data_IF_264549262852
#
_entry.id   IF_264549262852
#
_cell.length_a   1.000
_cell.length_b   1.000
_cell.length_c   1.000
_cell.angle_alpha   90.00
_cell.angle_beta   90.00
_cell.angle_gamma   90.00
#
_symmetry.space_group_name_H-M   'P 1'
#
loop_
_entity.id
_entity.type
_entity.pdbx_description
1 polymer ?
#
# COMPACT_ATOMS: atom_id res chain seq x y z
N UNK A 1 2.90 -4.38 16.49
CA UNK A 1 1.71 -5.04 16.76
C UNK A 1 0.73 -3.80 15.97
N UNK A 2 -0.08 -4.72 15.22
CA UNK A 2 -1.36 -3.86 14.23
C UNK A 2 -1.44 -2.45 15.65
N UNK A 3 -2.42 -1.33 14.91
CA UNK A 3 -2.98 -0.24 15.82
C UNK A 3 -4.08 -1.54 16.11
N UNK A 4 -4.06 -0.45 17.74
CA UNK A 4 -5.24 -0.82 18.51
C UNK A 4 -6.36 -0.90 18.07
N UNK A 5 -7.64 -1.23 18.14
CA UNK A 5 -8.49 -2.12 17.76
C UNK A 5 -8.68 -2.24 15.83
N UNK A 6 -7.98 -3.15 15.52
CA UNK A 6 -7.57 -3.62 14.38
C UNK A 6 -8.79 -4.62 14.35
N UNK A 7 -8.64 -5.53 14.72
CA UNK A 7 -9.92 -6.72 14.74
C UNK A 7 -11.59 -6.06 14.22
N UNK A 8 -11.52 -5.20 15.25
CA UNK A 8 -12.90 -4.52 15.30
C UNK A 8 -13.00 -4.13 14.06
N UNK A 9 -11.88 -3.23 13.29
CA UNK A 9 -12.31 -2.63 11.97
C UNK A 9 -11.94 -3.80 11.21
N UNK A 10 -11.57 -4.99 11.05
CA UNK A 10 -11.51 -5.94 10.30
C UNK A 10 -12.46 -6.57 10.22
N UNK A 11 -13.34 -7.05 11.43
CA UNK A 11 -14.70 -7.46 11.28
C UNK A 11 -15.50 -6.48 10.78
N UNK A 12 -15.70 -5.20 10.53
CA UNK A 12 -16.53 -4.18 9.97
C UNK A 12 -16.22 -4.56 8.04
N UNK A 13 -15.28 -4.85 8.03
CA UNK A 13 -14.75 -5.22 6.58
C UNK A 13 -15.29 -6.39 6.07
N UNK A 14 -15.28 -7.02 6.67
CA UNK A 14 -15.98 -8.54 6.64
C UNK A 14 -16.85 -8.50 6.13
N UNK A 15 -17.77 -7.98 7.40
CA UNK A 15 -19.06 -7.61 6.88
C UNK A 15 -19.68 -6.85 5.92
N UNK A 16 -19.06 -5.73 5.68
CA UNK A 16 -19.51 -4.43 4.77
C UNK A 16 -19.28 -4.88 3.40
N UNK A 17 -18.45 -5.94 2.94
CA UNK A 17 -18.10 -6.14 1.98
C UNK A 17 -18.68 -7.81 1.90
N UNK A 18 -18.62 -8.22 2.41
CA UNK A 18 -19.64 -9.88 2.64
C UNK A 18 -18.24 -11.25 1.98
N UNK A 19 -16.88 -10.69 3.30
CA UNK A 19 -15.73 -11.44 2.39
C UNK A 19 -15.87 -13.04 3.81
N UNK A 20 -15.38 -13.61 3.36
CA UNK A 20 -15.57 -14.99 3.68
C UNK A 20 -14.34 -15.49 4.34
N UNK A 21 -13.99 -15.53 5.61
CA UNK A 21 -13.11 -15.22 6.70
C UNK A 21 -12.53 -16.74 6.04
N UNK A 22 -12.47 -18.07 5.99
CA UNK A 22 -12.51 -18.64 5.91
C UNK A 22 -11.49 -18.58 4.58
N UNK A 23 -11.85 -18.62 3.41
CA UNK A 23 -11.50 -17.99 2.25
C UNK A 23 -9.71 -17.57 2.58
N UNK A 24 -9.74 -16.60 3.50
CA UNK A 24 -8.75 -15.07 3.50
C UNK A 24 -8.18 -16.11 4.03
N UNK A 25 -8.15 -16.88 5.30
CA UNK A 25 -7.63 -17.59 6.31
C UNK A 25 -6.91 -18.73 5.39
N UNK A 26 -7.21 -19.38 4.54
CA UNK A 26 -6.50 -20.19 3.74
C UNK A 26 -5.63 -19.54 2.20
N UNK A 27 -5.88 -18.23 1.67
CA UNK A 27 -4.87 -17.72 1.13
C UNK A 27 -4.33 -17.25 1.58
N UNK A 28 -4.04 -16.89 2.79
CA UNK A 28 -3.10 -16.79 3.64
C UNK A 28 -1.77 -17.79 3.73
N UNK A 29 -2.38 -19.16 4.15
CA UNK A 29 -1.92 -20.35 4.62
C UNK A 29 -1.15 -20.49 3.31
N UNK A 30 -1.57 -20.58 2.12
CA UNK A 30 -1.49 -20.64 0.52
C UNK A 30 0.07 -19.70 0.31
N UNK A 31 -0.51 -18.69 0.86
CA UNK A 31 0.92 -17.54 0.29
C UNK A 31 2.18 -17.75 1.21
N UNK A 32 1.78 -18.36 2.75
CA UNK A 32 2.84 -18.44 3.76
C UNK A 32 3.85 -19.85 3.14
N UNK A 33 3.39 -20.56 1.87
CA UNK A 33 3.69 -21.83 1.66
C UNK A 33 4.64 -21.35 0.84
N UNK A 34 4.38 -20.52 -0.30
CA UNK A 34 5.04 -20.37 -1.40
C UNK A 34 6.54 -19.61 -0.93
N UNK A 35 6.63 -18.45 0.19
CA UNK A 35 7.69 -17.82 0.94
C UNK A 35 8.74 -18.48 0.85
N UNK A 36 10.21 -18.48 0.37
CA UNK A 36 11.17 -19.46 0.70
C UNK A 36 11.36 -18.72 1.60
N UNK A 37 12.12 -17.48 1.92
CA UNK A 37 12.39 -16.79 2.94
C UNK A 37 11.81 -16.34 4.09
N UNK A 38 12.36 -15.77 4.81
CA UNK A 38 11.55 -14.96 5.88
C UNK A 38 12.43 -13.73 5.38
N UNK A 39 11.95 -12.56 5.09
CA UNK A 39 12.43 -11.11 4.40
C UNK A 39 12.54 -10.78 5.40
N UNK A 40 14.13 -10.49 6.09
CA UNK A 40 14.49 -9.21 7.30
C UNK A 40 13.24 -8.45 7.96
N UNK A 41 12.79 -8.56 8.91
CA UNK A 41 11.93 -6.86 9.10
C UNK A 41 12.65 -5.69 9.33
N UNK A 42 14.17 -6.16 9.63
CA UNK A 42 15.30 -5.04 9.75
C UNK A 42 15.75 -4.38 8.29
N UNK A 43 15.02 -4.99 7.38
CA UNK A 43 15.30 -4.63 5.52
C UNK A 43 13.79 -2.98 5.63
N UNK A 44 12.74 -3.51 6.01
CA UNK A 44 12.05 -2.44 5.76
C UNK A 44 12.41 -1.38 7.05
N UNK A 45 12.46 -1.85 8.11
CA UNK A 45 12.77 -1.05 9.07
C UNK A 45 13.61 0.06 8.98
N UNK A 46 14.81 -0.37 8.23
CA UNK A 46 15.94 0.87 7.52
C UNK A 46 15.54 1.72 6.24
N UNK A 47 14.82 1.14 5.70
CA UNK A 47 13.62 1.95 4.80
C UNK A 47 12.67 3.02 5.63
N UNK A 48 12.06 3.11 6.31
CA UNK A 48 11.61 3.29 6.94
C UNK A 48 11.12 4.27 8.56
N UNK A 49 11.70 3.56 9.30
CA UNK A 49 11.77 4.21 10.67
C UNK A 49 12.71 5.75 10.52
N UNK A 50 11.76 5.93 11.51
CA UNK A 50 12.52 7.52 11.39
C UNK A 50 12.77 8.62 10.15
N UNK A 51 12.17 7.90 9.17
CA UNK A 51 12.26 8.66 8.10
C UNK A 51 11.01 9.73 7.66
N UNK A 52 11.07 10.41 6.35
CA UNK A 52 9.81 10.87 5.82
C UNK A 52 10.02 9.67 4.73
N UNK A 53 8.32 9.33 4.62
CA UNK A 53 8.46 8.09 3.28
C UNK A 53 7.35 8.91 2.46
N UNK A 54 7.27 8.63 1.05
CA UNK A 54 6.02 9.18 -0.05
C UNK A 54 5.58 7.59 -0.14
N UNK A 55 3.80 7.80 0.34
CA UNK A 55 2.77 6.47 0.13
C UNK A 55 2.05 7.36 -1.43
N UNK A 56 2.59 6.07 -2.10
CA UNK A 56 1.82 6.97 -3.31
C UNK A 56 1.12 5.25 -4.35
N UNK A 57 -0.09 6.45 -4.23
CA UNK A 57 -1.49 5.30 -4.80
C UNK A 57 -1.57 5.96 -6.42
N UNK A 58 -2.21 5.18 -7.05
CA UNK A 58 -3.13 5.09 -8.45
C UNK A 58 -4.07 6.16 -8.79
N UNK A 59 -4.37 7.36 -7.96
CA UNK A 59 -5.48 8.14 -7.99
C UNK A 59 -5.41 9.05 -9.30
N UNK A 60 -6.13 9.76 -9.89
CA UNK A 60 -6.32 10.86 -11.11
C UNK A 60 -4.54 11.70 -10.77
N UNK A 61 -4.70 12.33 -9.77
CA UNK A 61 -3.30 13.16 -9.71
C UNK A 61 -2.11 12.73 -9.17
N UNK A 62 -2.20 11.31 -9.45
CA UNK A 62 -0.67 10.65 -9.76
C UNK A 62 0.36 11.05 -10.95
N UNK A 63 -0.22 11.22 -12.02
CA UNK A 63 -0.07 11.71 -13.23
C UNK A 63 0.88 12.50 -12.94
N UNK A 64 0.07 14.23 -12.82
CA UNK A 64 1.16 15.42 -12.67
C UNK A 64 1.61 14.99 -11.63
N UNK A 65 2.22 14.57 -10.60
CA UNK A 65 3.22 14.36 -9.49
C UNK A 65 4.19 13.73 -10.19
N UNK A 66 4.58 12.79 -11.03
CA UNK A 66 5.15 12.25 -11.83
C UNK A 66 6.65 12.94 -11.51
N UNK A 67 6.50 13.95 -12.37
CA UNK A 67 7.80 14.85 -12.36
C UNK A 67 8.49 15.41 -11.20
N UNK A 68 7.51 15.86 -10.03
CA UNK A 68 8.28 15.55 -8.67
C UNK A 68 8.68 14.74 -8.08
N UNK A 69 8.27 13.61 -8.08
CA UNK A 69 8.64 12.74 -7.40
C UNK A 69 10.51 12.06 -8.11
N UNK A 70 10.50 12.52 -9.82
CA UNK A 70 11.45 11.87 -9.83
C UNK A 70 12.74 13.06 -9.56
N UNK A 71 12.35 14.35 -8.42
CA UNK A 71 13.01 15.10 -7.51
C UNK A 71 13.39 14.49 -6.46
N UNK A 72 12.62 13.53 -6.04
CA UNK A 72 12.87 13.27 -4.44
C UNK A 72 13.19 11.42 -4.57
N UNK A 73 14.79 11.37 -5.49
CA UNK A 73 15.07 9.90 -5.60
C UNK A 73 15.45 9.52 -4.10
N UNK A 74 15.95 10.50 -2.91
CA UNK A 74 16.74 10.13 -2.26
C UNK A 74 15.23 9.47 -0.52
N UNK A 75 14.44 9.86 -0.91
CA UNK A 75 12.50 9.38 0.39
C UNK A 75 12.49 8.57 -0.67
N UNK A 76 12.36 7.73 0.79
CA UNK A 76 11.62 5.87 0.58
C UNK A 76 10.01 6.08 -0.38
N UNK A 77 9.97 5.26 -1.22
CA UNK A 77 8.86 5.27 -1.84
C UNK A 77 7.83 3.83 -1.55
N UNK A 78 7.26 3.84 -0.94
CA UNK A 78 6.07 2.94 -0.60
C UNK A 78 5.06 3.16 -1.84
N UNK A 79 4.63 1.50 -2.45
CA UNK A 79 3.64 2.15 -3.92
C UNK A 79 2.65 1.33 -3.98
N UNK A 80 1.48 1.51 -3.91
CA UNK A 80 0.16 0.68 -4.63
C UNK A 80 0.86 0.20 -5.42
N UNK A 81 -0.34 -1.33 -5.60
CA UNK A 81 0.24 -1.67 -6.80
C UNK A 81 -0.01 -1.25 -8.05
N UNK A 82 -1.06 -0.22 -8.72
CA UNK A 82 -1.59 0.24 -9.83
C UNK A 82 -0.75 1.21 -10.19
N UNK A 83 -0.25 1.96 -8.70
CA UNK A 83 0.82 2.93 -9.18
C UNK A 83 2.42 2.56 -9.48
N UNK A 84 2.62 1.18 -9.67
CA UNK A 84 3.94 0.90 -10.16
C UNK A 84 4.27 1.05 -11.17
N UNK A 85 3.28 0.88 -12.31
CA UNK A 85 3.36 0.63 -13.72
C UNK A 85 3.77 2.44 -14.45
N UNK A 86 2.65 3.30 -13.28
CA UNK A 86 3.09 4.69 -13.59
C UNK A 86 4.26 5.25 -13.44
N UNK A 87 5.02 4.53 -12.06
CA UNK A 87 6.42 4.95 -12.01
C UNK A 87 7.65 4.08 -12.04
N UNK A 88 7.11 3.10 -13.11
CA UNK A 88 8.50 2.15 -13.72
C UNK A 88 8.51 3.25 -15.11
N UNK A 89 7.46 3.26 -16.03
CA UNK A 89 7.22 4.23 -17.22
C UNK A 89 7.95 5.01 -17.26
N UNK A 90 8.14 6.24 -15.91
CA UNK A 90 8.29 7.24 -15.78
C UNK A 90 9.99 7.46 -14.67
N UNK A 91 10.45 5.81 -15.40
CA UNK A 91 12.31 5.82 -14.84
C UNK A 91 12.40 6.26 -13.08
N UNK A 92 11.04 6.15 -12.45
CA UNK A 92 11.11 6.04 -11.01
C UNK A 92 10.92 4.57 -10.39
N UNK A 93 12.01 4.16 -9.80
CA UNK A 93 11.95 2.67 -8.76
C UNK A 93 11.34 2.97 -7.53
N UNK A 94 10.13 2.16 -7.59
CA UNK A 94 10.00 1.81 -5.83
C UNK A 94 10.76 1.37 -5.10
N UNK A 95 10.44 1.60 -3.69
CA UNK A 95 11.48 0.86 -2.67
C UNK A 95 10.75 0.30 -2.24
N UNK A 96 9.28 0.76 -2.38
CA UNK A 96 8.49 -1.18 -1.35
C UNK A 96 6.91 -0.62 -2.32
N UNK A 97 6.59 -2.33 -2.55
CA UNK A 97 5.08 -2.42 -3.18
C UNK A 97 4.39 -2.99 -2.71
N UNK A 98 2.70 -2.21 -2.22
CA UNK A 98 2.11 -3.48 -1.62
C UNK A 98 1.33 -3.98 -2.97
N UNK A 99 1.36 -5.23 -2.78
CA UNK A 99 0.21 -5.65 -4.17
C UNK A 99 -0.51 -6.85 -3.38
N UNK A 100 -1.96 -6.74 -4.00
CA UNK A 100 -2.93 -8.19 -3.94
C UNK A 100 -2.64 -8.74 -5.30
N UNK A 101 -1.84 -8.62 -6.27
CA UNK A 101 -1.40 -9.10 -7.16
C UNK A 101 -2.51 -9.07 -8.71
N UNK A 102 -2.98 -7.86 -8.60
CA UNK A 102 -4.32 -7.48 -9.44
C UNK A 102 -3.63 -6.15 -10.19
N UNK A 103 -2.40 -5.86 -10.02
CA UNK A 103 -2.25 -4.99 -11.18
C UNK A 103 -1.24 -5.53 -12.48
N UNK A 104 -0.53 -4.72 -13.00
CA UNK A 104 0.18 -5.09 -14.39
C UNK A 104 1.58 -5.96 -13.56
N UNK A 105 1.29 -7.13 -13.97
CA UNK A 105 2.40 -8.20 -13.69
C UNK A 105 3.88 -8.21 -14.28
N UNK A 106 3.77 -7.56 -15.25
CA UNK A 106 5.08 -7.36 -16.20
C UNK A 106 6.30 -6.10 -15.44
N UNK A 107 5.15 -5.01 -14.86
CA UNK A 107 5.77 -4.06 -13.89
C UNK A 107 6.01 -4.25 -12.42
N UNK A 108 5.50 -5.15 -11.68
CA UNK A 108 5.70 -5.76 -10.93
C UNK A 108 7.05 -6.77 -10.82
N UNK A 109 7.56 -7.67 -11.60
CA UNK A 109 8.34 -7.98 -12.00
C UNK A 109 9.57 -7.08 -12.15
N UNK A 110 9.57 -6.10 -12.86
CA UNK A 110 10.40 -5.11 -13.15
C UNK A 110 11.10 -4.93 -11.77
N UNK A 111 9.66 -4.23 -11.13
CA UNK A 111 9.90 -3.56 -9.71
C UNK A 111 10.84 -4.66 -8.59
N UNK A 112 10.32 -6.08 -8.62
CA UNK A 112 11.36 -6.65 -7.62
C UNK A 112 12.84 -6.78 -8.40
N UNK A 113 13.08 -7.29 -9.50
CA UNK A 113 14.34 -7.23 -10.21
C UNK A 113 14.97 -5.73 -10.16
N UNK A 114 13.83 -4.67 -10.16
CA UNK A 114 15.10 -3.54 -9.42
C UNK A 114 15.14 -3.62 -7.99
N UNK A 115 15.11 -4.65 -7.59
CA UNK A 115 15.02 -4.46 -5.78
C UNK A 115 14.70 -4.22 -4.78
N UNK A 116 13.36 -4.00 -5.53
CA UNK A 116 12.21 -3.96 -4.52
C UNK A 116 11.06 -4.55 -3.71
N UNK A 117 11.25 -4.17 -2.50
CA UNK A 117 10.57 -5.31 -1.55
C UNK A 117 9.08 -4.90 -2.04
N UNK A 118 8.61 -6.58 -2.09
CA UNK A 118 7.19 -6.69 -2.52
C UNK A 118 6.60 -7.26 -1.21
N UNK A 119 5.58 -6.32 -0.71
CA UNK A 119 4.31 -6.77 -0.11
C UNK A 119 3.50 -7.77 -0.70
N UNK A 120 3.39 -8.74 -0.37
CA UNK A 120 2.03 -9.33 -1.25
C UNK A 120 1.12 -9.41 -0.12
N UNK A 121 -0.05 -8.92 -0.69
CA UNK A 121 -1.43 -9.38 -0.04
C UNK A 121 -2.18 -10.52 0.18
N UNK A 122 -2.28 -11.75 1.02
CA UNK A 122 -3.14 -12.98 0.49
C UNK A 122 -4.95 -12.44 1.23
N UNK A 123 -5.64 -12.49 -0.49
CA UNK A 123 -7.16 -12.11 0.02
C UNK A 123 -7.72 -13.47 -0.60
N UNK A 124 -8.76 -13.81 -0.61
CA UNK A 124 -9.43 -14.87 -0.86
C UNK A 124 -9.74 -14.92 -2.57
N UNK A 125 -9.70 -13.71 -2.95
CA UNK A 125 -10.14 -13.63 -4.59
C UNK A 125 -8.66 -13.66 -5.48
N UNK A 126 -7.53 -13.46 -4.37
CA UNK A 126 -6.01 -13.45 -5.33
C UNK A 126 -5.49 -15.26 -4.96
N UNK A 127 -5.94 -16.39 -4.46
CA UNK A 127 -5.35 -17.51 -4.76
C UNK A 127 -4.90 -17.85 -5.46
N UNK A 128 -5.32 -17.68 -6.64
CA UNK A 128 -4.54 -18.07 -8.31
C UNK A 128 -3.51 -17.53 -8.68
N UNK A 129 -3.34 -16.09 -7.21
CA UNK A 129 -2.29 -15.10 -8.24
C UNK A 129 -0.90 -15.21 -7.46
N UNK A 130 -1.39 -16.00 -6.26
CA UNK A 130 -0.37 -16.20 -5.03
C UNK A 130 1.12 -16.58 -5.64
N UNK A 131 0.90 -17.65 -6.24
CA UNK A 131 2.50 -17.99 -7.04
C UNK A 131 3.28 -17.24 -7.91
N UNK A 132 2.65 -16.25 -8.20
CA UNK A 132 3.61 -15.07 -8.41
C UNK A 132 4.51 -14.76 -7.45
N UNK A 133 4.35 -14.60 -6.65
CA UNK A 133 5.30 -14.29 -5.07
C UNK A 133 6.78 -15.67 -5.04
N UNK A 134 6.47 -16.36 -5.53
CA UNK A 134 7.70 -17.30 -5.79
C UNK A 134 8.77 -16.67 -6.65
N UNK A 135 8.69 -16.01 -7.98
CA UNK A 135 9.36 -14.71 -8.59
C UNK A 135 9.54 -13.59 -8.16
N UNK A 136 9.37 -13.55 -7.28
CA UNK A 136 10.04 -12.03 -6.18
C UNK A 136 10.96 -12.02 -5.59
N UNK A 137 12.45 -11.60 -5.63
CA UNK A 137 13.72 -11.71 -5.16
C UNK A 137 13.52 -11.25 -3.86
N UNK A 138 12.85 -10.12 -3.39
CA UNK A 138 12.34 -9.63 -1.56
C UNK A 138 10.74 -9.67 -1.84
N UNK A 139 10.35 -10.69 -1.16
CA UNK A 139 8.49 -10.72 -0.91
C UNK A 139 9.02 -11.17 0.70
N UNK A 140 7.37 -10.36 1.24
CA UNK A 140 7.03 -10.38 2.65
C UNK A 140 5.36 -10.42 1.93
N UNK A 141 4.90 -11.83 2.74
CA UNK A 141 3.62 -11.84 2.93
C UNK A 141 2.70 -11.13 4.12
N UNK A 142 1.59 -10.42 4.01
CA UNK A 142 0.15 -10.03 4.65
C UNK A 142 -0.60 -10.70 4.40
N UNK A 143 -1.64 -10.59 5.83
CA UNK A 143 -2.97 -10.98 5.99
C UNK A 143 -3.65 -9.86 7.19
N UNK A 144 -4.93 -9.78 6.38
CA UNK A 144 -6.03 -8.67 7.55
C UNK A 144 -5.71 -9.61 8.98
N UNK A 145 -5.75 -10.97 9.19
CA UNK A 145 -6.25 -11.67 10.19
C UNK A 145 -5.08 -12.15 11.05
N UNK A 146 -5.23 -12.63 11.98
CA UNK A 146 -3.73 -12.86 12.99
C UNK A 146 -2.77 -13.21 12.12
N UNK A 147 -1.38 -12.83 12.26
CA UNK A 147 -0.11 -12.63 11.76
C UNK A 147 0.32 -14.93 12.06
N UNK A 148 0.73 -15.39 11.11
CA UNK A 148 1.19 -16.35 11.15
C UNK A 148 2.49 -16.89 10.30
N UNK A 149 3.68 -17.88 11.04
CA UNK A 149 4.57 -18.14 9.96
C UNK A 149 5.40 -16.63 9.49
N UNK A 150 5.44 -16.89 8.17
CA UNK A 150 5.99 -15.47 7.29
C UNK A 150 5.21 -14.28 6.99
N UNK A 151 3.57 -14.85 7.28
CA UNK A 151 2.81 -13.61 7.25
C UNK A 151 2.25 -12.77 8.49
N UNK A 152 2.93 -11.74 8.12
CA UNK A 152 2.21 -10.54 9.09
C UNK A 152 1.23 -9.71 8.36
N UNK A 153 0.57 -9.06 9.65
CA UNK A 153 -0.73 -7.92 9.64
C UNK A 153 -0.26 -6.47 10.12
N UNK A 154 -0.20 -5.56 9.28
CA UNK A 154 0.30 -3.99 9.57
C UNK A 154 -0.95 -3.08 9.49
N UNK A 155 -2.20 -3.93 9.46
CA UNK A 155 -3.28 -3.21 8.78
C UNK A 155 -3.42 -2.75 7.34
N UNK A 156 -4.42 -1.85 6.77
CA UNK A 156 -5.08 -1.58 5.69
C UNK A 156 -5.68 -2.84 5.29
N UNK A 157 -6.71 -1.77 4.45
CA UNK A 157 -7.49 -2.64 3.57
C UNK A 157 -7.27 -2.56 2.11
N UNK A 158 -7.28 -1.07 1.17
CA UNK A 158 -6.53 -1.40 0.08
C UNK A 158 -5.22 -1.36 -0.10
N UNK A 159 -4.47 -1.75 -1.34
CA UNK A 159 -3.16 -1.47 -1.04
C UNK A 159 -2.44 0.07 -0.96
N UNK A 160 -3.28 1.44 -1.16
CA UNK A 160 -2.89 2.53 -1.22
C UNK A 160 -3.02 2.50 0.52
N UNK A 161 -4.08 2.26 1.39
CA UNK A 161 -4.14 2.52 2.97
C UNK A 161 -2.94 1.72 3.59
N UNK A 162 -2.80 0.40 3.06
CA UNK A 162 -2.57 -0.82 3.35
C UNK A 162 -0.45 0.04 3.36
N UNK A 163 -0.31 0.85 2.15
CA UNK A 163 1.08 1.32 2.60
C UNK A 163 1.01 2.69 3.70
N UNK A 164 0.16 3.26 3.95
CA UNK A 164 -0.22 4.21 4.73
C UNK A 164 0.19 3.11 6.36
N UNK A 165 -0.62 2.07 6.73
CA UNK A 165 -0.65 1.33 7.92
C UNK A 165 0.92 0.71 7.66
N UNK A 166 1.61 0.41 7.11
CA UNK A 166 2.57 -0.03 7.08
C UNK A 166 4.04 0.62 7.29
N UNK A 167 3.76 1.95 6.47
CA UNK A 167 4.46 3.16 6.79
C UNK A 167 4.61 3.08 8.66
N UNK A 168 3.68 3.47 8.94
CA UNK A 168 2.94 3.96 10.39
C UNK A 168 3.49 2.88 11.41
N UNK A 169 3.55 1.77 11.30
CA UNK A 169 3.45 0.41 11.98
C UNK A 169 4.94 0.12 12.00
N UNK A 170 6.03 1.05 11.07
CA UNK A 170 7.56 0.32 11.01
C UNK A 170 7.90 2.20 11.29
N UNK A 171 7.13 2.94 12.08
CA UNK A 171 7.44 4.12 12.84
C UNK A 171 8.26 5.41 11.64
N UNK A 172 7.52 5.13 10.73
CA UNK A 172 7.89 6.52 9.56
C UNK A 172 7.77 7.86 10.76
N UNK A 173 8.81 9.14 10.32
CA UNK A 173 8.55 10.25 11.03
C UNK A 173 7.18 10.89 10.51
N UNK A 174 7.32 10.83 8.92
CA UNK A 174 6.79 12.11 8.27
C UNK A 174 5.99 10.58 7.27
N UNK A 175 4.88 10.47 6.82
CA UNK A 175 3.82 10.10 5.97
C UNK A 175 3.32 11.19 4.82
N UNK A 176 3.99 11.26 3.32
CA UNK A 176 3.64 12.18 2.54
C UNK A 176 2.55 11.25 1.51
N UNK A 177 1.30 11.26 1.63
CA UNK A 177 0.40 10.66 0.37
C UNK A 177 0.57 11.66 -0.89
N UNK A 178 0.17 10.57 -1.99
CA UNK A 178 0.49 11.30 -3.37
C UNK A 178 0.03 10.28 -3.78
N UNK A 179 -1.38 10.71 -4.95
CA UNK A 179 -1.89 10.00 -5.76
C UNK A 179 -3.03 9.54 -5.08
N UNK A 180 -3.27 9.71 -3.74
CA UNK A 180 -4.76 8.76 -3.23
C UNK A 180 -5.49 10.29 -2.44
N UNK A 181 -6.45 9.95 -4.07
CA UNK A 181 -7.07 11.17 -3.96
C UNK A 181 -8.60 10.67 -3.66
N UNK A 182 -9.10 9.98 -3.23
CA UNK A 182 -10.26 9.29 -2.87
C UNK A 182 -11.30 9.97 -3.19
N UNK A 183 -11.93 10.21 -4.50
CA UNK A 183 -12.62 11.03 -5.24
C UNK A 183 -13.62 9.74 -6.07
N UNK A 184 -14.13 10.26 -6.67
CA UNK A 184 -15.55 9.58 -7.46
C UNK A 184 -14.67 9.29 -8.81
N UNK A 185 -13.53 9.76 -9.11
CA UNK A 185 -12.70 9.44 -10.39
C UNK A 185 -11.84 8.44 -9.90
N UNK A 186 -11.61 7.53 -10.63
CA UNK A 186 -10.46 6.15 -11.11
C UNK A 186 -9.34 7.05 -11.21
N UNK A 187 -8.34 6.83 -11.18
CA UNK A 187 -6.75 7.07 -11.73
C UNK A 187 -6.75 6.17 -13.20
N UNK A 188 -6.19 6.30 -13.97
CA UNK A 188 -5.73 5.52 -15.34
C UNK A 188 -5.13 4.46 -15.06
N UNK A 189 -4.30 4.56 -14.03
CA UNK A 189 -3.34 3.48 -13.49
C UNK A 189 -3.91 2.36 -12.26
N UNK A 190 -5.33 3.07 -11.98
CA UNK A 190 -6.13 2.24 -10.77
C UNK A 190 -6.27 0.90 -11.01
N UNK A 191 -6.71 0.70 -11.79
CA UNK A 191 -7.14 -0.93 -12.60
C UNK A 191 -7.31 -0.89 -14.46
N UNK A 192 -6.86 -2.37 -14.32
CA UNK A 192 -6.67 -2.63 -15.71
C UNK A 192 -7.80 -3.59 -16.38
N UNK A 193 -8.70 -3.56 -17.26
CA UNK A 193 -10.14 -4.07 -16.94
C UNK A 193 -11.34 -3.85 -16.56
N UNK A 194 -12.34 -4.60 -17.18
CA UNK A 194 -13.52 -4.15 -16.47
C UNK A 194 -13.40 -4.73 -15.11
N UNK A 195 -13.95 -3.60 -14.59
CA UNK A 195 -14.38 -3.67 -12.85
C UNK A 195 -15.78 -3.30 -12.68
N UNK A 196 -16.24 -3.21 -11.44
CA UNK A 196 -17.56 -2.75 -10.76
C UNK A 196 -17.03 -1.26 -9.95
N UNK A 197 -17.36 -0.03 -10.84
CA UNK A 197 -17.54 1.25 -10.13
C UNK A 197 -17.58 1.31 -9.25
N UNK A 198 -18.90 1.05 -8.32
CA UNK A 198 -19.46 1.35 -7.03
C UNK A 198 -19.17 0.53 -5.79
N UNK A 199 -18.42 -0.79 -6.28
CA UNK A 199 -17.28 -1.63 -5.58
C UNK A 199 -16.23 -1.04 -5.38
N UNK A 200 -15.65 -0.47 -5.97
CA UNK A 200 -14.38 0.23 -6.39
C UNK A 200 -14.38 1.87 -5.36
N UNK A 201 -15.44 1.70 -5.81
CA UNK A 201 -15.21 3.71 -4.70
C UNK A 201 -16.06 3.10 -3.39
N UNK A 202 -17.09 2.43 -2.86
CA UNK A 202 -17.47 1.86 -1.97
C UNK A 202 -15.79 1.58 -1.27
N UNK A 203 -14.85 0.93 -1.84
CA UNK A 203 -13.68 0.51 -1.09
C UNK A 203 -12.93 1.76 -1.02
N UNK A 204 -12.99 2.41 -1.88
CA UNK A 204 -11.89 4.25 -1.53
C UNK A 204 -12.24 4.58 -0.74
N UNK A 205 -13.77 5.03 -0.47
CA UNK A 205 -14.80 5.63 1.01
C UNK A 205 -13.83 4.21 2.38
N UNK A 206 -13.71 3.15 1.93
CA UNK A 206 -13.32 2.25 3.60
C UNK A 206 -12.14 2.95 3.94
N UNK A 207 -11.17 2.65 2.74
CA UNK A 207 -9.67 3.15 2.94
C UNK A 207 -9.98 4.22 3.05
N UNK A 208 -10.15 5.83 3.13
CA UNK A 208 -10.13 6.53 3.46
C UNK A 208 -10.63 7.21 4.92
N UNK A 209 -12.13 6.11 5.36
CA UNK A 209 -12.45 6.23 6.65
C UNK A 209 -11.29 5.50 8.13
N UNK A 210 -10.69 4.32 7.21
CA UNK A 210 -9.32 3.90 7.67
C UNK A 210 -8.19 4.91 7.99
N UNK A 211 -7.80 5.62 7.20
CA UNK A 211 -6.73 6.47 7.44
C UNK A 211 -7.20 7.52 8.07
N UNK A 212 -8.41 8.16 8.38
CA UNK A 212 -9.30 9.30 9.31
C UNK A 212 -8.88 8.09 10.98
N UNK A 213 -9.42 7.36 10.54
CA UNK A 213 -8.92 6.51 12.17
C UNK A 213 -7.46 6.62 12.17
N UNK A 214 -6.54 5.55 11.64
CA UNK A 214 -5.25 5.90 11.84
C UNK A 214 -4.66 7.23 11.98
N UNK A 215 -4.88 8.45 11.78
CA UNK A 215 -4.83 9.36 12.07
C UNK A 215 -4.95 9.91 13.39
N UNK A 216 -5.96 9.52 14.13
CA UNK A 216 -5.87 9.89 15.72
C UNK A 216 -4.87 9.07 16.60
N UNK A 217 -4.55 7.82 15.97
CA UNK A 217 -3.67 7.36 16.67
C UNK A 217 -1.92 7.31 16.46
N UNK A 218 -1.82 7.80 15.37
CA UNK A 218 -0.36 7.98 14.66
C UNK A 218 0.24 8.81 15.10
N UNK A 219 1.71 8.56 15.31
CA UNK A 219 2.87 9.28 16.22
C UNK A 219 3.71 10.22 14.71
N UNK A 220 3.31 10.09 13.65
CA UNK A 220 3.84 10.10 12.38
C UNK A 220 3.21 11.83 12.09
N UNK A 221 4.10 12.58 11.62
CA UNK A 221 3.22 14.03 10.67
C UNK A 221 3.06 13.46 9.42
N UNK A 222 1.36 13.22 9.30
CA UNK A 222 0.69 12.88 8.26
C UNK A 222 0.09 13.85 7.35
N UNK A 223 0.98 14.28 5.90
CA UNK A 223 0.56 15.26 4.98
C UNK A 223 -0.18 13.87 3.33
N UNK A 224 -0.74 15.02 2.97
CA UNK A 224 -1.71 14.79 1.84
C UNK A 224 -1.71 15.90 0.90
N UNK A 225 -0.95 15.50 -0.38
CA UNK A 225 -1.13 16.41 -1.72
C UNK A 225 -2.39 16.56 -2.99
N UNK A 226 -3.32 15.92 -2.43
CA UNK A 226 -4.72 15.66 -2.84
C UNK A 226 -6.13 16.14 -2.16
N UNK A 227 -6.95 15.68 -1.99
CA UNK A 227 -8.28 15.89 -1.28
C UNK A 227 -7.91 16.07 0.19
N UNK A 228 -8.66 16.67 0.97
CA UNK A 228 -8.59 16.50 2.25
C UNK A 228 -9.00 15.35 2.96
N UNK A 229 -7.79 14.67 4.19
CA UNK A 229 -8.10 13.85 4.53
C UNK A 229 -8.02 14.24 6.11
N UNK A 230 -9.31 14.07 6.78
CA UNK A 230 -9.07 14.27 8.31
C UNK A 230 -7.61 13.82 9.26
N UNK A 231 -7.02 14.51 9.64
CA UNK A 231 -5.82 14.42 10.68
C UNK A 231 -4.72 14.50 9.76
N UNK A 232 -4.99 14.54 8.80
CA UNK A 232 -3.29 14.88 7.06
C UNK A 232 -3.73 16.54 7.21
N UNK A 233 -2.60 16.67 7.04
CA UNK A 233 -2.38 18.33 6.73
C UNK A 233 -2.14 18.56 4.77
N UNK A 234 -2.82 19.32 4.56
CA UNK A 234 -2.93 19.15 3.17
C UNK A 234 -1.41 20.03 2.89
N UNK A 235 -1.14 19.32 1.59
CA UNK A 235 0.42 20.22 0.78
C UNK A 235 0.18 20.38 -0.40
N UNK A 236 0.59 21.70 -1.11
CA UNK A 236 1.28 21.68 -2.77
C UNK A 236 2.06 21.02 -2.80
N UNK A 237 2.15 20.01 -4.24
CA UNK A 237 3.33 19.49 -4.91
C UNK A 237 4.49 20.02 -4.66
N UNK A 238 4.56 21.83 -5.05
CA UNK A 238 5.04 22.45 -5.54
C UNK A 238 5.44 22.92 -4.06
N UNK A 239 5.41 23.00 -2.72
CA UNK A 239 5.74 23.27 -1.56
C UNK A 239 6.47 21.75 -0.91
N UNK A 240 7.08 20.55 -1.23
CA UNK A 240 7.03 19.44 -1.04
C UNK A 240 8.53 19.79 -0.61
N UNK A 241 9.57 20.41 -1.48
CA UNK A 241 11.00 20.69 -1.40
C UNK A 241 10.66 21.45 -0.34
N UNK A 242 10.34 22.25 0.18
CA UNK A 242 10.40 23.17 1.59
C UNK A 242 10.26 22.17 3.02
N UNK A 243 8.97 20.79 2.59
CA UNK A 243 8.41 20.43 4.18
C UNK A 243 10.00 19.52 3.99
N UNK A 244 10.71 18.66 2.83
CA UNK A 244 11.77 17.65 3.29
C UNK A 244 13.01 18.04 3.33
N UNK A 245 13.16 19.52 3.17
CA UNK A 245 14.49 20.15 3.68
C UNK A 245 14.82 19.58 4.68
#
# INVERSE_FOLDING_TARGET
MTLNGWQEKYQEILNEFNYNRVREIRSAKILNSFLKTRLQLNKLERKIKNKTVFVIGAGPSLVSSLPYLKKFKKFTKIVADGATQALIENQVIPDIVVTDLDGNMAYLKKASESESIMIVHAHGDNINKLPYAISFKYCLGTTEDKPFGKIRNFGGFTDGDRCVFLANHLGASRIILIGMDFGTNIGKYSKEGIYNKDIKLKKLRKGKSLLEWLSSQSNAELYTTSKPISGFKNIRLADLQKLVR
#
